data_IF_783156556964
#
_entry.id   IF_783156556964
#
_cell.length_a   1.000
_cell.length_b   1.000
_cell.length_c   1.000
_cell.angle_alpha   90.00
_cell.angle_beta   90.00
_cell.angle_gamma   90.00
#
_symmetry.space_group_name_H-M   'P 1'
#
loop_
_entity.id
_entity.type
_entity.pdbx_description
1 polymer ?
#
# COMPACT_ATOMS: atom_id res chain seq x y z
N UNK A 1 -11.60 -26.74 -9.76
CA UNK A 1 -12.84 -26.06 -9.16
C UNK A 1 -12.15 -24.75 -7.88
N UNK A 2 -12.98 -23.86 -8.26
CA UNK A 2 -12.65 -22.47 -7.66
C UNK A 2 -12.32 -23.15 -5.92
N UNK A 3 -13.54 -23.28 -5.29
CA UNK A 3 -13.63 -23.69 -4.17
C UNK A 3 -12.35 -24.55 -3.18
N UNK A 4 -11.64 -25.70 -4.27
CA UNK A 4 -10.77 -26.38 -3.99
C UNK A 4 -9.80 -25.67 -4.32
N UNK A 5 -9.30 -24.31 -4.71
CA UNK A 5 -8.67 -23.37 -4.54
C UNK A 5 -8.32 -22.76 -3.05
N UNK A 6 -9.43 -22.15 -3.16
CA UNK A 6 -9.94 -21.66 -1.79
C UNK A 6 -9.31 -21.88 -0.69
N UNK A 7 -10.03 -23.54 -0.57
CA UNK A 7 -9.77 -24.23 0.45
C UNK A 7 -7.95 -24.12 0.47
N UNK A 8 -7.23 -24.68 0.02
CA UNK A 8 -5.91 -24.65 0.23
C UNK A 8 -5.34 -23.44 0.49
N UNK A 9 -5.75 -21.98 0.07
CA UNK A 9 -5.23 -20.91 0.25
C UNK A 9 -6.00 -20.52 1.61
N UNK A 10 -6.81 -21.12 2.66
CA UNK A 10 -7.31 -21.04 3.51
C UNK A 10 -6.43 -22.14 4.95
N UNK A 11 -6.05 -23.19 4.43
CA UNK A 11 -5.28 -24.20 4.63
C UNK A 11 -3.86 -23.01 5.15
N UNK A 12 -3.32 -23.02 4.13
CA UNK A 12 -1.73 -22.46 4.43
C UNK A 12 -1.24 -20.84 5.02
N UNK A 13 -2.62 -20.22 5.49
CA UNK A 13 -2.51 -18.61 5.95
C UNK A 13 -3.37 -18.37 6.58
N UNK A 14 -4.67 -19.26 6.91
CA UNK A 14 -5.49 -18.96 7.72
C UNK A 14 -7.07 -18.15 7.34
N UNK A 15 -7.52 -16.84 8.31
CA UNK A 15 -8.01 -15.50 8.07
C UNK A 15 -7.08 -14.29 7.42
N UNK A 16 -5.52 -14.62 7.43
CA UNK A 16 -4.77 -13.35 7.21
C UNK A 16 -4.53 -14.25 5.50
N UNK A 17 -5.30 -15.07 4.64
CA UNK A 17 -4.78 -15.21 3.25
C UNK A 17 -6.29 -14.33 2.64
N UNK A 18 -6.94 -14.09 3.69
CA UNK A 18 -8.34 -12.87 3.21
C UNK A 18 -8.63 -11.44 3.72
N UNK A 19 -8.07 -10.93 4.88
CA UNK A 19 -7.10 -10.06 5.00
C UNK A 19 -6.75 -8.88 4.21
N UNK A 20 -7.69 -8.11 3.57
CA UNK A 20 -7.11 -7.36 2.44
C UNK A 20 -5.50 -7.10 2.61
N UNK A 21 -4.36 -7.98 1.82
CA UNK A 21 -3.32 -7.68 1.74
C UNK A 21 -3.53 -6.02 1.02
N UNK A 22 -4.05 -5.05 1.35
CA UNK A 22 -3.25 -3.76 0.84
C UNK A 22 -1.95 -3.94 2.01
N UNK A 23 -0.65 -3.74 0.94
CA UNK A 23 0.51 -3.95 1.80
C UNK A 23 0.96 -2.60 2.84
N UNK A 24 0.02 -2.88 3.83
CA UNK A 24 0.18 -2.05 4.69
C UNK A 24 1.75 -1.99 5.11
N UNK A 25 2.79 -1.29 4.63
CA UNK A 25 4.10 -1.45 5.32
C UNK A 25 3.99 -0.06 6.07
N UNK A 26 4.32 -0.03 7.46
CA UNK A 26 4.30 0.84 8.70
C UNK A 26 5.22 1.26 7.82
N UNK A 27 5.05 3.08 8.91
CA UNK A 27 6.22 4.04 8.01
C UNK A 27 7.89 3.17 9.09
N UNK A 28 7.98 2.57 9.68
CA UNK A 28 9.25 1.84 10.59
C UNK A 28 9.81 1.44 9.81
N UNK A 29 9.02 0.46 8.77
CA UNK A 29 9.49 -0.53 8.24
C UNK A 29 9.90 -0.15 6.69
N UNK A 30 9.38 1.54 5.89
CA UNK A 30 9.87 1.68 4.84
C UNK A 30 11.11 2.56 5.23
N UNK A 31 11.09 3.27 6.27
CA UNK A 31 12.39 3.62 7.14
C UNK A 31 13.72 2.80 6.90
N UNK A 32 13.45 1.77 7.89
CA UNK A 32 14.47 0.48 7.91
C UNK A 32 15.00 -0.04 6.64
N UNK A 33 14.00 -0.39 5.36
CA UNK A 33 14.61 -0.98 3.74
C UNK A 33 15.14 1.11 3.45
N UNK A 34 14.57 1.89 4.10
CA UNK A 34 15.15 3.21 2.99
C UNK A 34 16.97 3.04 4.31
N UNK A 35 16.98 2.70 5.04
CA UNK A 35 18.43 2.72 6.02
C UNK A 35 19.43 1.97 5.22
N UNK A 36 18.98 0.64 5.63
CA UNK A 36 19.47 -0.45 4.75
C UNK A 36 20.21 -0.08 3.60
N UNK A 37 19.39 0.35 2.82
CA UNK A 37 19.46 0.52 1.35
C UNK A 37 20.55 2.09 1.17
N UNK A 38 20.94 3.25 2.40
CA UNK A 38 21.80 3.62 2.49
C UNK A 38 22.93 2.99 3.02
N UNK A 39 23.11 2.71 3.92
CA UNK A 39 24.16 2.03 4.38
C UNK A 39 25.02 1.05 3.70
N UNK A 40 24.22 0.17 3.18
CA UNK A 40 24.90 -0.84 2.04
C UNK A 40 24.77 -0.23 0.64
N UNK A 41 24.67 0.49 0.29
CA UNK A 41 24.74 1.10 -0.87
C UNK A 41 24.35 0.01 -2.37
N UNK A 42 23.05 -0.43 -1.81
CA UNK A 42 22.40 -1.69 -2.58
C UNK A 42 21.36 -0.98 -3.41
N UNK A 43 21.46 -1.35 -4.44
CA UNK A 43 20.49 -1.37 -5.49
C UNK A 43 18.82 -1.19 -5.12
N UNK A 44 18.15 -0.51 -5.66
CA UNK A 44 16.51 -0.33 -5.50
C UNK A 44 16.27 -1.64 -6.03
N UNK A 45 16.53 -2.25 -7.12
CA UNK A 45 15.75 -3.71 -7.79
C UNK A 45 16.69 -4.71 -6.48
N UNK A 46 17.76 -4.61 -6.17
CA UNK A 46 18.25 -5.66 -5.28
C UNK A 46 17.60 -5.41 -3.47
N UNK A 47 17.37 -4.36 -2.89
CA UNK A 47 16.83 -4.20 -1.78
C UNK A 47 15.35 -4.56 -2.18
N UNK A 48 14.34 -4.33 -3.59
CA UNK A 48 13.21 -4.33 -3.20
C UNK A 48 13.31 -6.30 -3.28
N UNK A 49 13.77 -6.60 -3.85
CA UNK A 49 14.57 -8.46 -4.12
C UNK A 49 14.64 -9.47 -2.19
N UNK A 50 15.11 -8.42 -1.46
CA UNK A 50 15.49 -8.45 -0.76
C UNK A 50 14.66 -8.93 0.59
N UNK A 51 13.62 -7.51 0.38
CA UNK A 51 12.36 -7.07 1.62
C UNK A 51 10.90 -8.02 1.03
N UNK A 52 11.35 -8.48 -0.31
CA UNK A 52 10.18 -9.21 -0.86
C UNK A 52 9.11 -7.83 -1.52
N UNK A 53 9.34 -6.84 -1.80
CA UNK A 53 8.88 -5.92 -2.32
C UNK A 53 8.27 -5.88 -3.58
N UNK A 54 7.13 -6.54 -4.32
CA UNK A 54 6.80 -6.43 -5.30
C UNK A 54 6.90 -5.70 -6.46
N UNK A 55 7.29 -4.51 -6.42
CA UNK A 55 7.57 -3.10 -7.09
C UNK A 55 8.84 -2.39 -6.60
N UNK A 56 9.98 -2.37 -7.47
CA UNK A 56 10.94 -1.26 -7.53
C UNK A 56 10.68 -0.31 -7.25
N UNK A 57 8.67 0.10 -8.43
CA UNK A 57 8.79 1.38 -8.29
C UNK A 57 8.27 1.62 -6.63
N UNK A 58 7.84 1.06 -5.85
CA UNK A 58 7.26 1.19 -4.44
C UNK A 58 8.17 1.67 -3.93
N UNK A 59 9.65 1.25 -4.08
CA UNK A 59 10.60 1.58 -3.48
C UNK A 59 10.98 3.20 -3.84
N UNK A 60 11.27 2.98 -5.23
CA UNK A 60 11.65 4.42 -5.67
C UNK A 60 10.85 5.76 -5.04
N UNK A 61 9.15 5.26 -5.11
CA UNK A 61 8.16 6.17 -4.68
C UNK A 61 8.69 6.35 -3.26
N UNK A 62 8.84 5.52 -2.38
CA UNK A 62 9.48 5.67 -0.72
C UNK A 62 10.53 6.62 -0.37
N UNK A 63 11.62 6.49 -1.70
CA UNK A 63 13.07 6.99 -1.56
C UNK A 63 12.65 8.31 -2.14
N UNK A 64 12.00 8.83 -2.97
CA UNK A 64 11.76 10.25 -3.29
C UNK A 64 11.13 10.92 -2.21
N UNK A 65 9.29 10.23 -1.92
CA UNK A 65 8.86 10.84 -0.47
C UNK A 65 9.74 11.18 0.55
N UNK A 66 10.85 10.14 0.98
CA UNK A 66 11.62 10.60 1.89
C UNK A 66 12.17 11.65 1.93
N UNK A 67 13.19 12.00 0.84
CA UNK A 67 14.27 12.90 0.78
C UNK A 67 13.10 14.32 0.19
N UNK A 68 11.69 14.17 0.04
CA UNK A 68 10.55 15.19 0.04
C UNK A 68 10.16 15.61 1.01
N UNK A 69 10.13 15.06 2.32
CA UNK A 69 9.09 15.56 3.30
C UNK A 69 9.83 14.20 4.56
N UNK A 70 10.31 13.59 4.36
CA UNK A 70 11.10 12.76 5.61
C UNK A 70 10.20 11.65 5.98
N UNK A 71 10.23 11.29 7.32
CA UNK A 71 8.72 10.41 7.60
C UNK A 71 7.26 10.46 7.76
N UNK A 72 7.19 11.86 7.48
CA UNK A 72 5.65 12.39 7.56
C UNK A 72 4.96 12.13 6.05
N UNK A 73 6.15 12.23 5.03
CA UNK A 73 5.46 11.82 3.33
C UNK A 73 5.81 10.43 3.20
N UNK A 74 6.16 9.26 4.18
CA UNK A 74 6.32 8.18 4.34
C UNK A 74 5.08 7.57 4.52
N UNK A 75 4.25 8.09 5.67
CA UNK A 75 2.70 8.12 6.14
C UNK A 75 2.27 8.55 5.44
N UNK A 76 1.25 7.43 4.74
CA UNK A 76 0.37 7.60 3.21
C UNK A 76 -0.24 8.58 3.73
N UNK A 77 -0.44 9.94 3.69
CA UNK A 77 -1.90 10.75 3.95
C UNK A 77 -2.80 10.34 3.31
N UNK A 78 -3.64 9.81 3.87
CA UNK A 78 -5.17 9.45 3.36
C UNK A 78 -5.47 10.68 2.82
N UNK A 79 -5.37 10.65 1.72
CA UNK A 79 -6.45 11.39 0.66
C UNK A 79 -7.47 11.12 0.25
N UNK A 80 -7.83 11.66 1.42
CA UNK A 80 -9.53 11.04 1.70
C UNK A 80 -10.48 11.26 0.08
N UNK A 81 -11.25 10.36 -0.41
CA UNK A 81 -11.93 10.39 -1.26
C UNK A 81 -12.91 11.54 -0.74
N UNK A 82 -12.69 12.44 -1.93
CA UNK A 82 -13.86 13.33 -1.79
C UNK A 82 -15.12 12.87 -1.81
N UNK A 83 -16.04 12.96 -0.57
CA UNK A 83 -17.14 12.18 -0.15
C UNK A 83 -17.79 12.99 -1.27
N UNK A 84 -18.79 12.14 -1.76
CA UNK A 84 -19.48 12.55 -3.27
C UNK A 84 -20.97 13.33 -2.12
N UNK A 85 -21.12 14.91 -2.65
CA UNK A 85 -22.27 15.25 -1.66
C UNK A 85 -23.60 14.81 -2.71
N UNK A 86 -24.33 14.35 -1.98
CA UNK A 86 -25.81 14.00 -2.79
C UNK A 86 -26.83 15.01 -2.93
N UNK A 87 -26.69 15.32 -4.19
CA UNK A 87 -27.43 16.46 -5.00
C UNK A 87 -28.83 15.70 -4.80
N UNK A 88 -30.03 15.71 -3.70
CA UNK A 88 -31.46 15.67 -3.91
C UNK A 88 -32.33 16.30 -5.12
N UNK A 89 -32.52 15.50 -5.88
CA UNK A 89 -33.12 15.90 -7.21
C UNK A 89 -34.49 16.59 -6.75
N UNK A 90 -35.36 17.72 -6.10
CA UNK A 90 -36.49 18.14 -6.14
C UNK A 90 -36.99 17.89 -7.40
N UNK A 91 -38.26 16.83 -6.84
CA UNK A 91 -39.12 16.91 -8.27
C UNK A 91 -39.85 18.12 -8.33
N UNK A 92 -40.15 18.22 -9.85
CA UNK A 92 -41.12 19.28 -10.78
C UNK A 92 -42.20 18.51 -10.38
N UNK A 93 -42.85 19.41 -9.76
CA UNK A 93 -44.45 19.07 -9.70
C UNK A 93 -45.22 19.69 -11.01
N UNK A 94 -45.38 19.12 -12.12
CA UNK A 94 -46.81 19.83 -13.07
C UNK A 94 -47.47 19.60 -12.80
N UNK A 95 -48.41 20.35 -12.19
CA UNK A 95 -50.11 20.40 -12.13
C UNK A 95 -50.68 21.70 -12.24
#
# INVERSE_FOLDING_TARGET
SVLREWIRRYESSGEKAFEKCYTFYPAQYKLDVLYYMNEHGTSIRETAALFNIPSYETLRKWKIAYETGGLDALQSKKKGHPTMKDKKIKPVDEG
#
